data_IF_154315643966
#
_entry.id   IF_154315643966
#
_cell.length_a   1.000
_cell.length_b   1.000
_cell.length_c   1.000
_cell.angle_alpha   90.00
_cell.angle_beta   90.00
_cell.angle_gamma   90.00
#
_symmetry.space_group_name_H-M   'P 1'
#
loop_
_entity.id
_entity.type
_entity.pdbx_description
1 polymer ?
#
# COMPACT_ATOMS: atom_id res chain seq x y z
N UNK A 1 -17.35 21.45 -45.19
CA UNK A 1 -16.46 20.88 -44.15
C UNK A 1 -17.34 19.96 -43.35
N UNK A 2 -17.26 18.78 -43.83
CA UNK A 2 -17.54 17.49 -43.34
C UNK A 2 -17.04 17.39 -41.48
N UNK A 3 -17.98 17.53 -40.38
CA UNK A 3 -17.45 17.28 -39.42
C UNK A 3 -17.93 15.47 -39.09
N UNK A 4 -16.75 15.20 -39.08
CA UNK A 4 -15.91 13.67 -39.01
C UNK A 4 -16.23 13.30 -37.43
N UNK A 5 -17.80 13.47 -36.62
CA UNK A 5 -18.09 12.89 -35.74
C UNK A 5 -17.59 11.62 -35.86
N UNK A 6 -16.63 11.22 -34.44
CA UNK A 6 -16.11 9.88 -34.45
C UNK A 6 -17.17 9.09 -34.28
N UNK A 7 -17.69 8.08 -34.45
CA UNK A 7 -18.74 6.94 -34.34
C UNK A 7 -17.80 5.91 -33.88
N UNK A 8 -17.56 5.80 -32.40
CA UNK A 8 -17.11 4.70 -31.83
C UNK A 8 -17.24 3.53 -32.20
N UNK A 9 -16.49 2.31 -32.54
CA UNK A 9 -17.18 1.29 -32.85
C UNK A 9 -17.70 0.53 -31.85
N UNK A 10 -18.55 -0.30 -31.99
CA UNK A 10 -19.16 -1.61 -31.07
C UNK A 10 -18.38 -2.03 -30.27
N UNK A 11 -16.81 -2.60 -31.24
CA UNK A 11 -16.01 -2.88 -30.65
C UNK A 11 -15.05 -2.46 -29.30
N UNK A 12 -14.91 -0.89 -29.79
CA UNK A 12 -14.70 0.11 -28.96
C UNK A 12 -15.34 0.22 -27.57
N UNK A 13 -16.36 0.38 -27.81
CA UNK A 13 -17.59 0.78 -26.47
C UNK A 13 -17.85 -0.41 -25.82
N UNK A 14 -17.63 -1.77 -26.37
CA UNK A 14 -17.67 -2.84 -25.46
C UNK A 14 -16.47 -3.17 -25.12
N UNK A 15 -15.27 -2.35 -25.45
CA UNK A 15 -14.26 -2.70 -24.49
C UNK A 15 -14.23 -1.73 -23.27
N UNK A 16 -14.68 -0.57 -23.45
CA UNK A 16 -15.23 0.49 -22.99
C UNK A 16 -15.58 -0.12 -21.85
N UNK A 17 -16.96 -0.19 -21.67
CA UNK A 17 -17.68 -0.97 -20.69
C UNK A 17 -17.45 -2.15 -19.87
N UNK A 18 -16.55 -3.10 -20.82
CA UNK A 18 -15.83 -4.00 -19.75
C UNK A 18 -14.65 -3.74 -19.31
N UNK A 19 -13.73 -2.50 -19.41
CA UNK A 19 -12.71 -2.17 -18.75
C UNK A 19 -13.28 -1.37 -17.80
N UNK A 20 -14.62 -0.39 -17.76
CA UNK A 20 -15.29 -0.01 -16.62
C UNK A 20 -15.80 -1.05 -15.59
N UNK A 21 -16.38 -2.10 -16.13
CA UNK A 21 -16.93 -2.67 -15.42
C UNK A 21 -15.87 -3.81 -14.49
N UNK A 22 -14.85 -4.31 -15.34
CA UNK A 22 -13.62 -4.97 -13.99
C UNK A 22 -12.83 -4.01 -13.20
N UNK A 23 -13.09 -2.74 -13.44
CA UNK A 23 -12.58 -1.19 -12.52
C UNK A 23 -13.79 -1.31 -11.53
N UNK A 24 -14.92 -1.22 -11.68
CA UNK A 24 -15.72 -1.31 -11.01
C UNK A 24 -15.69 -2.50 -10.02
N UNK A 25 -15.14 -3.71 -10.58
CA UNK A 25 -15.08 -4.85 -9.72
C UNK A 25 -13.91 -4.86 -8.65
N UNK A 26 -12.71 -4.62 -9.44
CA UNK A 26 -11.48 -4.23 -8.34
C UNK A 26 -11.52 -3.64 -7.34
N UNK A 27 -12.26 -2.43 -7.93
CA UNK A 27 -12.37 -1.54 -6.34
C UNK A 27 -13.40 -2.08 -5.66
N UNK A 28 -14.24 -2.25 -5.95
CA UNK A 28 -15.40 -3.63 -4.86
C UNK A 28 -14.51 -4.49 -3.86
N UNK A 29 -14.03 -5.28 -4.68
CA UNK A 29 -12.63 -6.19 -3.96
C UNK A 29 -12.12 -5.52 -3.02
N UNK A 30 -11.25 -4.13 -3.72
CA UNK A 30 -10.25 -3.45 -2.47
C UNK A 30 -11.08 -2.90 -1.24
N UNK A 31 -12.42 -2.28 -1.71
CA UNK A 31 -13.45 -2.08 -0.23
C UNK A 31 -13.51 -2.87 0.33
N UNK A 32 -13.96 -3.76 0.00
CA UNK A 32 -14.64 -5.45 1.19
C UNK A 32 -12.80 -6.12 2.06
N UNK A 33 -11.87 -5.95 0.97
CA UNK A 33 -10.80 -6.35 1.59
C UNK A 33 -10.48 -5.27 2.94
N UNK A 34 -10.01 -4.33 2.44
CA UNK A 34 -10.06 -3.18 3.46
C UNK A 34 -10.95 -3.02 4.72
N UNK A 35 -12.36 -3.16 4.59
CA UNK A 35 -13.44 -3.34 5.72
C UNK A 35 -13.01 -4.45 6.58
N UNK A 36 -12.97 -5.93 5.70
CA UNK A 36 -12.21 -6.90 6.83
C UNK A 36 -11.34 -6.61 7.22
N UNK A 37 -10.10 -6.21 7.28
CA UNK A 37 -8.80 -5.66 7.92
C UNK A 37 -9.14 -4.89 9.03
N UNK A 38 -9.86 -3.93 8.39
CA UNK A 38 -10.37 -2.94 9.86
C UNK A 38 -11.23 -3.41 11.05
N UNK A 39 -12.33 -4.33 10.40
CA UNK A 39 -12.41 -5.13 11.38
C UNK A 39 -12.11 -5.81 12.35
N UNK A 40 -10.81 -6.37 11.50
CA UNK A 40 -9.92 -7.74 12.46
C UNK A 40 -9.37 -6.59 13.47
N UNK A 41 -8.93 -5.54 12.77
CA UNK A 41 -7.70 -4.23 13.68
C UNK A 41 -8.62 -3.43 14.76
N UNK A 42 -9.55 -3.29 14.28
CA UNK A 42 -10.15 -2.75 15.56
C UNK A 42 -10.67 -3.68 16.50
N UNK A 43 -10.23 -4.87 16.70
CA UNK A 43 -10.42 -5.92 17.75
C UNK A 43 -9.27 -5.69 18.13
N UNK A 44 -7.92 -5.55 17.78
CA UNK A 44 -6.70 -5.56 18.48
C UNK A 44 -6.26 -4.51 19.51
N UNK A 45 -5.61 -4.70 20.14
CA UNK A 45 -5.46 -3.90 21.36
C UNK A 45 -4.88 -2.75 21.15
N UNK A 46 -5.47 -1.57 22.18
CA UNK A 46 -4.53 -0.34 21.60
C UNK A 46 -2.35 -0.62 21.66
N UNK A 47 -1.67 0.17 21.08
CA UNK A 47 -0.29 0.16 21.24
C UNK A 47 -0.03 1.12 22.03
N UNK A 48 1.30 0.25 22.86
CA UNK A 48 1.42 1.09 23.70
C UNK A 48 2.47 2.59 23.30
N UNK A 49 2.80 3.03 24.15
CA UNK A 49 3.53 4.45 23.65
C UNK A 49 5.18 3.81 23.05
N UNK A 50 5.91 3.12 23.62
CA UNK A 50 6.80 2.23 23.30
C UNK A 50 7.03 1.89 21.95
N UNK A 51 6.11 0.83 21.61
CA UNK A 51 5.38 0.60 20.70
C UNK A 51 5.42 1.10 19.34
N UNK A 52 4.77 2.04 19.67
CA UNK A 52 4.73 3.34 18.86
C UNK A 52 6.03 3.94 17.96
N UNK A 53 6.46 4.69 19.26
CA UNK A 53 8.16 4.70 19.12
C UNK A 53 8.85 3.73 18.34
N UNK A 54 8.72 2.73 18.83
CA UNK A 54 9.48 1.94 18.07
C UNK A 54 8.95 1.81 16.71
N UNK A 55 7.84 1.34 15.95
CA UNK A 55 7.12 1.40 15.16
C UNK A 55 7.84 2.62 13.98
N UNK A 56 7.52 3.31 14.48
CA UNK A 56 8.32 4.75 13.86
C UNK A 56 9.85 4.88 13.57
N UNK A 57 10.42 4.41 14.33
CA UNK A 57 11.41 3.97 13.79
C UNK A 57 12.07 2.82 12.73
N UNK A 58 10.82 1.72 12.78
CA UNK A 58 11.09 0.80 11.83
C UNK A 58 10.24 1.22 10.53
N UNK A 59 9.34 2.07 10.33
CA UNK A 59 9.21 3.18 9.08
C UNK A 59 10.02 3.69 8.28
N UNK A 60 11.04 4.78 8.86
CA UNK A 60 11.71 5.60 8.58
C UNK A 60 13.04 4.12 8.20
N UNK A 61 13.17 3.08 8.22
CA UNK A 61 14.07 2.47 7.75
C UNK A 61 13.36 1.40 6.43
N UNK A 62 12.37 1.88 6.11
CA UNK A 62 12.21 1.38 5.03
C UNK A 62 12.67 1.85 3.80
N UNK A 63 12.82 1.21 2.60
CA UNK A 63 12.91 1.60 1.09
C UNK A 63 12.01 2.85 0.96
N UNK A 64 12.60 3.55 0.47
CA UNK A 64 11.89 4.58 -0.36
C UNK A 64 10.53 4.84 -0.87
N UNK A 65 10.89 3.36 -1.89
CA UNK A 65 9.67 2.46 -2.36
C UNK A 65 8.39 2.68 -2.20
N UNK A 66 8.94 2.40 -0.47
CA UNK A 66 7.80 2.07 0.24
C UNK A 66 6.87 3.44 0.60
N UNK A 67 7.86 4.15 0.71
CA UNK A 67 6.82 5.46 1.56
C UNK A 67 5.24 5.94 0.76
N UNK A 68 4.92 6.08 -0.53
CA UNK A 68 3.94 6.49 -0.93
C UNK A 68 2.84 5.43 -0.29
N UNK A 69 3.21 4.14 0.05
CA UNK A 69 1.93 3.31 0.53
C UNK A 69 1.92 3.16 1.98
N UNK A 70 2.98 3.60 2.69
CA UNK A 70 2.53 4.41 3.89
C UNK A 70 1.77 5.38 3.98
N UNK A 71 2.05 6.91 3.19
CA UNK A 71 1.11 7.72 3.13
C UNK A 71 -0.60 7.48 2.82
N UNK A 72 -0.70 6.37 1.95
CA UNK A 72 -1.96 6.34 1.76
C UNK A 72 -2.44 5.20 3.01
N UNK A 73 -1.73 4.20 3.17
CA UNK A 73 -2.50 3.73 4.72
C UNK A 73 -2.93 4.46 5.20
N UNK A 74 -1.96 6.20 6.32
CA UNK A 74 -2.62 6.50 6.87
C UNK A 74 -3.70 7.60 6.42
N UNK A 75 -3.70 7.77 5.43
CA UNK A 75 -4.67 9.13 4.73
C UNK A 75 -5.69 8.55 4.66
N UNK A 76 -5.91 6.70 4.67
CA UNK A 76 -7.17 5.87 4.37
C UNK A 76 -7.89 5.47 6.15
N UNK A 77 -6.81 6.30 7.02
CA UNK A 77 -7.23 5.65 7.98
C UNK A 77 -7.88 7.13 8.60
N UNK A 78 -6.80 8.53 9.06
CA UNK A 78 -7.35 9.54 9.04
C UNK A 78 -8.52 10.33 8.47
N UNK A 79 -8.42 10.25 7.07
CA UNK A 79 -9.73 11.06 6.09
C UNK A 79 -8.71 12.28 5.23
N UNK A 80 -7.70 12.78 5.69
CA UNK A 80 -6.93 13.56 5.72
C UNK A 80 -5.63 12.99 4.75
N UNK A 81 -5.71 13.68 4.08
CA UNK A 81 -5.45 14.18 2.70
C UNK A 81 -3.54 14.31 2.96
N UNK A 82 -2.19 12.97 2.94
CA UNK A 82 -0.87 13.69 3.74
C UNK A 82 -0.33 12.97 2.33
N UNK A 83 0.33 14.47 1.89
CA UNK A 83 1.49 14.39 0.87
C UNK A 83 2.89 13.46 1.10
N UNK A 84 3.09 12.63 0.24
CA UNK A 84 4.25 12.02 0.19
C UNK A 84 5.79 11.87 0.31
N UNK A 85 6.22 13.01 0.08
CA UNK A 85 7.44 14.04 0.22
C UNK A 85 7.24 14.79 1.30
N UNK A 86 6.84 14.91 2.46
CA UNK A 86 6.97 14.99 3.31
C UNK A 86 6.09 14.65 4.74
N UNK A 87 6.00 13.78 5.02
CA UNK A 87 5.14 12.75 6.07
C UNK A 87 5.94 12.80 7.24
N UNK A 88 5.17 14.31 7.90
CA UNK A 88 4.93 14.14 9.17
C UNK A 88 3.65 13.83 9.83
N UNK A 89 3.70 12.10 9.82
CA UNK A 89 2.40 11.55 10.07
C UNK A 89 2.70 12.27 11.60
N UNK A 90 1.67 12.77 12.41
CA UNK A 90 1.61 12.20 13.93
C UNK A 90 1.17 11.63 14.20
N UNK A 91 1.69 10.38 14.23
CA UNK A 91 1.08 8.79 14.88
C UNK A 91 0.42 8.71 16.25
N UNK A 92 0.32 9.96 17.30
CA UNK A 92 0.09 9.80 18.07
C UNK A 92 -1.67 10.32 18.35
N UNK A 93 -1.58 10.62 16.42
CA UNK A 93 -3.42 10.79 16.20
C UNK A 93 -4.13 10.09 15.55
N UNK A 94 -3.43 8.93 15.34
CA UNK A 94 -3.70 7.45 14.38
C UNK A 94 -4.94 6.79 15.45
N UNK A 95 -5.65 6.37 14.78
CA UNK A 95 -6.50 5.04 15.28
C UNK A 95 -5.82 3.50 15.09
N UNK A 96 -6.23 3.07 16.36
CA UNK A 96 -5.51 2.08 16.46
C UNK A 96 -5.56 1.21 15.50
N UNK A 97 -6.12 0.82 14.51
CA UNK A 97 -6.73 -0.50 13.38
C UNK A 97 -5.66 0.14 12.50
N UNK A 98 -5.36 1.78 12.03
CA UNK A 98 -4.62 2.32 10.85
C UNK A 98 -3.04 2.10 12.07
N UNK A 99 -2.37 2.33 13.00
CA UNK A 99 -0.90 1.74 13.60
C UNK A 99 -0.50 0.15 13.59
N UNK A 100 -1.91 -0.59 13.73
CA UNK A 100 -1.66 -2.25 13.44
C UNK A 100 -1.49 -2.45 11.67
N UNK A 101 -2.03 -2.14 11.25
CA UNK A 101 -1.70 -1.96 9.63
C UNK A 101 -0.41 -1.21 9.06
N UNK A 102 0.06 -0.35 9.95
CA UNK A 102 1.71 0.38 9.22
C UNK A 102 2.61 -0.96 9.90
N UNK A 103 2.22 -1.59 11.45
CA UNK A 103 3.14 -2.67 11.84
C UNK A 103 3.10 -3.82 11.22
N UNK A 104 1.82 -4.50 10.10
CA UNK A 104 2.14 -5.61 9.34
C UNK A 104 2.76 -5.34 8.57
N UNK A 105 2.56 -4.00 7.91
CA UNK A 105 3.19 -3.53 6.65
C UNK A 105 4.95 -3.31 6.91
N UNK A 106 5.04 -2.82 7.87
CA UNK A 106 6.73 -2.71 7.45
C UNK A 106 7.07 -4.24 8.00
N UNK A 107 6.52 -4.66 8.54
CA UNK A 107 6.88 -6.49 8.62
C UNK A 107 7.00 -7.01 7.26
N UNK A 108 5.63 -7.06 6.70
CA UNK A 108 6.10 -7.87 5.42
C UNK A 108 7.19 -7.00 4.24
N UNK A 109 7.16 -6.00 3.82
CA UNK A 109 7.89 -5.22 3.73
C UNK A 109 9.73 -5.42 4.05
N UNK A 110 9.83 -5.39 5.37
CA UNK A 110 11.27 -6.48 6.08
C UNK A 110 11.37 -7.21 5.36
N UNK A 111 10.17 -8.31 5.97
CA UNK A 111 10.91 -9.52 5.33
C UNK A 111 11.14 -10.09 3.70
N UNK A 112 10.32 -8.90 3.05
CA UNK A 112 10.82 -9.27 1.55
C UNK A 112 11.61 -8.51 1.43
N UNK A 113 12.46 -7.55 1.32
CA UNK A 113 13.55 -7.19 1.63
C UNK A 113 14.98 -8.02 1.75
N UNK A 114 14.96 -8.67 3.12
CA UNK A 114 15.44 -10.04 3.52
C UNK A 114 15.47 -11.08 2.67
N UNK A 115 14.25 -11.29 1.78
CA UNK A 115 14.44 -12.50 1.28
C UNK A 115 15.09 -12.22 -0.02
N UNK A 116 14.60 -10.85 -0.51
CA UNK A 116 16.13 -10.47 -2.26
C UNK A 116 17.30 -10.48 -1.75
N UNK A 117 17.71 -10.05 -0.54
CA UNK A 117 19.30 -9.85 -0.05
C UNK A 117 19.77 -11.06 0.01
N UNK A 118 19.01 -12.59 0.67
CA UNK A 118 19.62 -13.64 0.51
C UNK A 118 19.71 -14.27 -0.95
N UNK A 119 18.68 -13.81 -1.51
CA UNK A 119 18.79 -14.69 -2.99
C UNK A 119 19.75 -13.90 -3.94
N UNK A 120 20.35 -12.84 -3.73
CA UNK A 120 21.64 -11.90 -4.28
C UNK A 120 22.70 -12.34 -3.79
N UNK A 121 22.92 -12.53 -2.72
CA UNK A 121 24.47 -13.17 -2.01
C UNK A 121 24.32 -14.31 -2.55
N UNK A 122 23.66 -15.05 -2.31
CA UNK A 122 23.96 -16.93 -3.45
C UNK A 122 24.72 -16.86 -5.00
N UNK A 123 24.05 -15.76 -5.89
CA UNK A 123 24.32 -15.05 -7.20
C UNK A 123 25.85 -15.20 -7.08
N UNK A 124 26.09 -13.86 -6.18
CA UNK A 124 27.54 -13.34 -5.86
C UNK A 124 28.59 -14.75 -5.85
N UNK A 125 28.31 -15.49 -4.95
CA UNK A 125 28.97 -16.38 -4.49
C UNK A 125 29.73 -17.51 -5.71
N UNK A 126 28.68 -17.46 -6.41
CA UNK A 126 28.63 -18.41 -7.95
C UNK A 126 29.77 -17.79 -8.67
N UNK A 127 30.04 -16.58 -8.63
CA UNK A 127 30.65 -16.12 -9.79
C UNK A 127 32.09 -15.99 -9.76
N UNK A 128 32.37 -15.98 -8.24
CA UNK A 128 34.37 -16.04 -8.02
C UNK A 128 34.83 -17.27 -8.34
N UNK A 129 34.11 -18.32 -8.30
CA UNK A 129 34.68 -19.73 -8.29
C UNK A 129 34.48 -20.39 -10.31
N UNK A 130 35.37 -19.39 -11.02
CA UNK A 130 35.65 -19.61 -12.36
C UNK A 130 36.97 -19.44 -12.32
#
# INVERSE_FOLDING_TARGET
>A
MVEVARVRTQDEQTAEQLHKDVLSQLTGVEKKLNDLLARFLSKSRPMKAEERRELYSRLKGLPAGSMSRVAELVSSGNGDKIDSDDISVDLETLDSSTLWRLHFFEKLVTQHVQEQAVSTSQIASSHQAK
#
